data_IF_444903683741
#
_entry.id   IF_444903683741
#
_cell.length_a   1.000
_cell.length_b   1.000
_cell.length_c   1.000
_cell.angle_alpha   90.00
_cell.angle_beta   90.00
_cell.angle_gamma   90.00
#
_symmetry.space_group_name_H-M   'P 1'
#
loop_
_entity.id
_entity.type
_entity.pdbx_description
1 polymer ?
#
# COMPACT_ATOMS: atom_id res chain seq x y z
N UNK A 1 -38.35 21.25 -4.24
CA UNK A 1 -36.12 21.48 -4.99
C UNK A 1 -35.10 21.80 -3.98
N UNK A 2 -34.41 21.21 -3.74
CA UNK A 2 -32.89 21.56 -2.91
C UNK A 2 -32.19 22.23 -4.50
N UNK A 3 -32.74 23.82 -4.38
CA UNK A 3 -31.79 24.37 -5.69
C UNK A 3 -30.13 24.54 -5.32
N UNK A 4 -29.58 24.59 -4.28
CA UNK A 4 -28.28 25.04 -3.92
C UNK A 4 -27.90 23.72 -2.82
N UNK A 5 -26.18 23.78 -3.22
CA UNK A 5 -26.04 22.46 -2.76
C UNK A 5 -26.55 20.98 -2.69
N UNK A 6 -26.92 20.99 -4.09
CA UNK A 6 -27.49 19.25 -4.77
C UNK A 6 -26.55 17.83 -4.79
N UNK A 7 -26.01 18.13 -3.63
CA UNK A 7 -24.77 16.93 -3.92
C UNK A 7 -25.47 15.54 -3.86
N UNK A 8 -25.39 14.86 -4.47
CA UNK A 8 -25.74 13.07 -4.67
C UNK A 8 -25.16 12.38 -3.52
N UNK A 9 -25.98 12.10 -2.37
CA UNK A 9 -26.29 11.73 -1.59
C UNK A 9 -26.93 9.60 -2.06
N UNK A 10 -25.64 9.01 -1.58
CA UNK A 10 -26.75 7.82 -1.56
C UNK A 10 -27.81 7.51 -1.25
N UNK A 11 -29.17 7.17 -2.08
CA UNK A 11 -30.42 7.39 -2.02
C UNK A 11 -31.32 8.40 -2.30
N UNK A 12 -30.39 9.23 -2.70
CA UNK A 12 -31.46 10.52 -3.21
C UNK A 12 -30.64 10.61 -5.06
N UNK A 13 -30.09 9.86 -5.49
CA UNK A 13 -29.86 9.84 -6.85
C UNK A 13 -30.22 8.36 -7.10
N UNK A 14 -30.84 8.17 -7.93
CA UNK A 14 -31.53 7.03 -8.82
C UNK A 14 -30.32 6.22 -9.29
N UNK A 15 -29.21 6.79 -8.96
CA UNK A 15 -27.94 5.68 -9.10
C UNK A 15 -28.20 4.20 -8.28
N UNK A 16 -28.49 2.76 -9.06
CA UNK A 16 -28.71 2.03 -8.77
C UNK A 16 -27.29 1.51 -7.51
N UNK A 17 -27.49 1.73 -6.38
CA UNK A 17 -26.89 1.28 -5.23
C UNK A 17 -26.64 -0.01 -5.45
N UNK A 18 -25.27 -0.61 -6.46
CA UNK A 18 -24.60 -2.20 -6.46
C UNK A 18 -24.55 -2.23 -4.77
N UNK A 19 -25.13 -3.10 -4.11
CA UNK A 19 -24.39 -3.92 -3.14
C UNK A 19 -23.67 -4.88 -3.13
N UNK A 20 -21.82 -4.25 -3.02
CA UNK A 20 -21.03 -5.26 -3.26
C UNK A 20 -20.36 -6.14 -1.63
N UNK A 21 -21.03 -7.36 -2.15
CA UNK A 21 -20.53 -8.47 -0.71
C UNK A 21 -19.21 -8.64 -0.64
N UNK A 22 -18.39 -8.82 0.79
CA UNK A 22 -17.00 -8.99 1.02
C UNK A 22 -16.23 -10.05 0.29
N UNK A 23 -17.28 -10.88 -0.48
CA UNK A 23 -16.70 -11.62 -1.34
C UNK A 23 -15.69 -10.86 -3.21
N UNK A 24 -16.97 -10.15 -3.68
CA UNK A 24 -17.02 -9.42 -4.43
C UNK A 24 -15.58 -8.17 -4.11
N UNK A 25 -15.32 -7.58 -3.12
CA UNK A 25 -14.10 -6.78 -2.68
C UNK A 25 -12.96 -7.51 -2.57
N UNK A 26 -12.65 -9.00 -2.19
CA UNK A 26 -11.82 -9.69 -2.11
C UNK A 26 -11.24 -10.05 -3.54
N UNK A 27 -12.20 -10.55 -4.45
CA UNK A 27 -11.77 -10.47 -5.92
C UNK A 27 -11.58 -9.40 -6.57
N UNK A 28 -12.28 -8.39 -6.15
CA UNK A 28 -11.18 -6.91 -7.10
C UNK A 28 -9.92 -6.48 -6.26
N UNK A 29 -9.71 -6.86 -4.67
CA UNK A 29 -8.47 -6.80 -4.75
C UNK A 29 -7.24 -7.80 -5.09
N UNK A 30 -8.08 -8.79 -5.54
CA UNK A 30 -6.77 -9.81 -6.11
C UNK A 30 -6.43 -9.29 -7.83
N UNK A 31 -7.36 -8.73 -8.42
CA UNK A 31 -7.04 -7.66 -9.55
C UNK A 31 -5.95 -7.19 -9.58
N UNK A 32 -5.55 -6.38 -8.47
CA UNK A 32 -4.78 -5.48 -8.18
C UNK A 32 -3.14 -5.28 -7.91
N UNK A 33 -2.50 -7.04 -8.79
CA UNK A 33 -1.78 -6.94 -8.64
C UNK A 33 -0.11 -6.14 -8.98
N UNK A 34 -0.42 -4.98 -9.68
CA UNK A 34 -0.12 -3.97 -9.66
C UNK A 34 0.78 -3.23 -8.76
N UNK A 35 0.33 -3.18 -7.93
CA UNK A 35 0.54 -2.49 -6.54
C UNK A 35 1.66 -3.15 -6.00
N UNK A 36 1.36 -5.10 -5.98
CA UNK A 36 2.71 -5.60 -5.27
C UNK A 36 4.24 -5.22 -5.96
N UNK A 37 4.08 -5.19 -7.68
CA UNK A 37 5.12 -4.97 -8.40
C UNK A 37 5.89 -3.59 -7.64
N UNK A 38 4.70 -2.50 -7.67
CA UNK A 38 5.49 -1.45 -7.28
C UNK A 38 6.13 -1.18 -6.11
N UNK A 39 5.90 -1.87 -5.59
CA UNK A 39 6.70 -2.21 -3.78
C UNK A 39 7.40 -3.13 -3.89
N UNK A 40 7.25 -4.53 -4.68
CA UNK A 40 8.38 -5.23 -4.96
C UNK A 40 9.97 -4.26 -5.34
N UNK A 41 9.85 -3.78 -6.53
CA UNK A 41 10.69 -2.73 -7.06
C UNK A 41 11.32 -1.82 -5.75
N UNK A 42 10.73 -1.56 -5.22
CA UNK A 42 11.21 -0.51 -4.16
C UNK A 42 11.85 -1.45 -2.97
N UNK A 43 11.36 -2.74 -2.47
CA UNK A 43 11.95 -3.71 -1.51
C UNK A 43 13.15 -3.80 -2.19
N UNK A 44 13.57 -4.26 -3.31
CA UNK A 44 14.82 -4.81 -3.59
C UNK A 44 15.93 -3.43 -4.12
N UNK A 45 15.25 -2.04 -4.49
CA UNK A 45 16.43 -0.99 -3.96
C UNK A 45 16.57 -0.46 -3.07
N UNK A 46 15.72 -0.67 -1.73
CA UNK A 46 16.27 -0.46 -0.22
C UNK A 46 17.08 -2.09 -0.24
N UNK A 47 16.82 -3.34 0.15
CA UNK A 47 17.97 -3.91 0.13
C UNK A 47 19.57 -4.02 -0.37
N UNK A 48 19.34 -3.43 -1.70
CA UNK A 48 20.45 -3.08 -2.21
C UNK A 48 21.75 -1.84 -1.35
N UNK A 49 20.74 -0.93 -1.01
CA UNK A 49 20.57 0.51 -0.32
C UNK A 49 21.37 -0.09 0.98
N UNK A 50 20.89 -1.16 1.97
CA UNK A 50 21.30 -1.51 3.06
C UNK A 50 22.74 -2.82 3.13
N UNK A 51 23.39 -2.93 2.09
CA UNK A 51 24.16 -3.74 1.60
C UNK A 51 24.31 -5.29 1.57
N UNK A 52 22.37 -5.68 0.94
CA UNK A 52 21.91 -7.29 0.97
C UNK A 52 21.38 -7.97 2.18
N UNK A 53 20.42 -8.59 2.30
CA UNK A 53 19.79 -9.69 3.13
C UNK A 53 21.00 -10.03 4.09
N UNK A 54 21.95 -9.99 3.86
CA UNK A 54 22.79 -10.95 4.57
C UNK A 54 23.48 -9.58 5.88
N UNK A 55 23.30 -8.29 5.66
CA UNK A 55 23.94 -7.25 6.31
C UNK A 55 22.92 -6.75 7.37
N UNK A 56 21.05 -7.67 7.12
CA UNK A 56 20.23 -6.85 7.99
C UNK A 56 20.17 -7.99 9.03
N UNK A 57 19.84 -7.43 10.50
CA UNK A 57 19.50 -8.08 11.12
C UNK A 57 18.27 -8.42 11.74
N UNK A 58 17.47 -6.86 11.55
CA UNK A 58 16.38 -7.00 12.28
C UNK A 58 15.53 -5.99 11.22
N UNK A 59 14.25 -6.07 10.86
CA UNK A 59 13.14 -5.26 10.39
C UNK A 59 12.12 -4.82 11.38
N UNK A 60 11.51 -3.51 11.66
CA UNK A 60 10.86 -3.59 12.57
C UNK A 60 9.92 -2.21 11.72
N UNK A 61 8.96 -2.17 11.56
CA UNK A 61 8.19 -0.80 11.21
C UNK A 61 7.38 0.03 11.94
N UNK A 62 6.78 1.06 11.54
CA UNK A 62 5.92 1.92 12.53
C UNK A 62 4.75 2.32 11.41
N UNK A 63 3.49 3.63 11.57
CA UNK A 63 2.76 3.66 10.64
C UNK A 63 3.60 4.57 9.20
N UNK A 64 4.69 5.51 9.79
CA UNK A 64 5.42 6.30 8.52
C UNK A 64 6.72 5.62 8.56
N UNK A 65 7.31 4.59 9.50
CA UNK A 65 8.56 4.57 9.22
C UNK A 65 9.16 3.01 9.91
N UNK A 66 10.23 2.78 8.78
CA UNK A 66 10.82 1.73 8.99
C UNK A 66 12.39 1.25 9.26
N UNK A 67 12.14 0.60 10.13
CA UNK A 67 13.37 0.68 11.18
C UNK A 67 14.13 -0.31 10.88
N UNK A 68 15.56 -0.37 10.30
CA UNK A 68 16.58 -1.73 10.10
C UNK A 68 17.56 -1.62 10.89
N UNK A 69 18.10 -2.95 11.35
CA UNK A 69 19.56 -3.27 12.18
C UNK A 69 20.10 -3.79 11.25
N UNK A 70 21.53 -2.94 10.95
CA UNK A 70 22.41 -3.98 10.27
C UNK A 70 23.93 -4.31 10.97
N UNK A 71 24.53 -5.33 10.82
CA UNK A 71 25.36 -5.92 11.18
C UNK A 71 26.49 -4.79 11.10
N UNK A 72 27.03 -4.39 9.71
CA UNK A 72 27.78 -3.66 9.34
C UNK A 72 27.50 -2.11 8.30
N UNK A 73 27.74 -1.31 9.18
CA UNK A 73 26.85 0.49 8.84
C UNK A 73 27.78 0.92 7.49
N UNK A 74 29.66 0.25 7.22
CA UNK A 74 29.90 0.51 6.39
C UNK A 74 29.44 0.20 5.16
N UNK A 75 28.46 -0.52 5.07
CA UNK A 75 28.25 -1.41 3.83
C UNK A 75 26.34 -0.96 2.92
N UNK A 76 26.16 0.32 3.86
CA UNK A 76 25.01 1.10 3.75
C UNK A 76 25.15 2.00 2.97
N UNK A 77 24.92 1.58 1.56
CA UNK A 77 25.12 3.53 0.59
C UNK A 77 24.55 4.42 1.29
N UNK A 78 24.91 5.83 1.10
CA UNK A 78 24.32 6.59 1.07
C UNK A 78 24.27 7.85 0.34
#
# INVERSE_FOLDING_TARGET
>A
MILKFDFKTPGRADDEVALFTKADYKEKNQESGHEDELYHDQALGFLEAFGGAENIENVNNCATRLRVSVKEEDKVKN
#
